data_IF_965980373657
#
_entry.id   IF_965980373657
#
_cell.length_a   1.000
_cell.length_b   1.000
_cell.length_c   1.000
_cell.angle_alpha   90.00
_cell.angle_beta   90.00
_cell.angle_gamma   90.00
#
_symmetry.space_group_name_H-M   'P 1'
#
loop_
_entity.id
_entity.type
_entity.pdbx_description
1 polymer ?
#
# COMPACT_ATOMS: atom_id res chain seq x y z
N UNK A 1 19.02 -21.87 -2.75
CA UNK A 1 18.97 -20.95 -2.52
C UNK A 1 18.13 -20.89 -1.00
N UNK A 2 18.67 -19.93 0.05
CA UNK A 2 17.63 -20.12 0.53
C UNK A 2 16.92 -18.34 0.19
N UNK A 3 15.23 -18.47 0.01
CA UNK A 3 15.23 -17.42 -0.22
C UNK A 3 15.51 -15.96 0.62
N UNK A 4 15.35 -14.95 -0.17
CA UNK A 4 15.82 -13.68 0.27
C UNK A 4 14.55 -13.40 1.33
N UNK A 5 14.93 -12.63 3.14
CA UNK A 5 13.49 -12.55 3.81
C UNK A 5 12.49 -11.88 3.32
N UNK A 6 12.64 -10.61 2.52
CA UNK A 6 12.10 -9.37 2.14
C UNK A 6 12.35 -9.33 0.33
N UNK A 7 11.25 -8.73 -0.31
CA UNK A 7 11.30 -8.10 -1.60
C UNK A 7 10.20 -6.66 -1.55
N UNK A 8 10.66 -5.86 -1.98
CA UNK A 8 9.40 -4.96 -2.32
C UNK A 8 9.23 -4.51 -3.61
N UNK A 9 8.22 -4.02 -4.12
CA UNK A 9 7.80 -4.31 -4.58
C UNK A 9 6.75 -3.19 -5.24
N UNK A 10 7.17 -2.07 -6.31
CA UNK A 10 5.87 -1.04 -6.25
C UNK A 10 5.68 -0.90 -8.19
N UNK A 11 4.51 -0.39 -8.10
CA UNK A 11 3.94 0.30 -9.89
C UNK A 11 4.49 1.90 -9.96
N UNK A 12 4.65 2.21 -10.95
CA UNK A 12 4.60 3.75 -11.26
C UNK A 12 3.99 4.10 -12.61
N UNK A 13 3.17 5.03 -12.86
CA UNK A 13 3.30 5.26 -14.11
C UNK A 13 3.40 7.25 -14.23
N UNK A 14 4.17 7.62 -14.82
CA UNK A 14 4.16 9.34 -15.04
C UNK A 14 4.50 9.78 -13.81
N UNK A 15 4.89 10.93 -13.15
CA UNK A 15 5.24 11.10 -11.63
C UNK A 15 6.39 11.20 -11.11
N UNK A 16 7.47 11.22 -11.99
CA UNK A 16 8.40 10.83 -11.43
C UNK A 16 8.71 11.11 -10.22
N UNK A 17 8.86 12.58 -9.93
CA UNK A 17 9.33 13.05 -8.92
C UNK A 17 8.04 12.42 -7.38
N UNK A 18 7.16 11.83 -7.70
CA UNK A 18 7.04 11.02 -5.96
C UNK A 18 7.60 9.78 -6.48
N UNK A 19 7.77 9.20 -7.60
CA UNK A 19 8.97 7.93 -7.04
C UNK A 19 10.28 8.48 -7.03
N UNK A 20 10.51 9.08 -7.08
CA UNK A 20 12.13 9.87 -6.85
C UNK A 20 12.06 10.03 -5.22
N UNK A 21 11.17 10.82 -4.41
CA UNK A 21 10.47 11.04 -3.04
C UNK A 21 10.46 9.40 -2.34
N UNK A 22 9.89 8.64 -3.13
CA UNK A 22 9.54 7.35 -2.65
C UNK A 22 11.15 6.85 -2.35
N UNK A 23 11.80 6.81 -3.46
CA UNK A 23 13.16 5.82 -3.01
C UNK A 23 14.25 6.72 -2.46
N UNK A 24 14.05 7.86 -2.48
CA UNK A 24 14.79 8.43 -1.44
C UNK A 24 15.02 8.54 -0.05
N UNK A 25 13.54 8.46 -0.13
CA UNK A 25 12.88 8.16 1.44
C UNK A 25 13.95 6.79 1.73
N UNK A 26 13.50 5.74 1.36
CA UNK A 26 14.01 4.68 1.58
C UNK A 26 15.60 4.52 1.61
N UNK A 27 16.42 5.04 0.34
CA UNK A 27 18.05 5.50 0.41
C UNK A 27 18.43 6.01 1.53
N UNK A 28 17.48 7.26 2.35
CA UNK A 28 17.77 7.37 3.52
C UNK A 28 17.82 6.84 5.08
N UNK A 29 16.75 6.39 4.56
CA UNK A 29 17.09 5.03 5.89
C UNK A 29 17.72 3.91 5.83
N UNK A 30 18.37 3.46 4.63
CA UNK A 30 19.02 2.51 4.23
C UNK A 30 19.06 1.14 3.98
N UNK A 31 17.74 1.54 3.36
CA UNK A 31 16.80 0.26 2.70
C UNK A 31 17.97 -0.09 1.93
N UNK A 32 17.49 -1.17 1.71
CA UNK A 32 18.71 -1.89 0.17
C UNK A 32 17.96 -2.33 -1.21
N UNK A 33 18.19 -1.23 -2.12
CA UNK A 33 17.38 -1.29 -2.93
C UNK A 33 17.85 -2.50 -4.16
N UNK A 34 18.90 -2.93 -3.81
CA UNK A 34 19.05 -4.40 -4.23
C UNK A 34 18.08 -5.41 -3.93
N UNK A 35 16.67 -5.25 -3.19
CA UNK A 35 15.50 -6.24 -2.57
C UNK A 35 14.00 -5.50 -3.23
N UNK A 36 14.51 -4.40 -4.08
CA UNK A 36 13.10 -3.41 -5.01
C UNK A 36 13.26 -3.64 -6.23
N UNK A 37 12.00 -4.00 -6.81
CA UNK A 37 11.77 -4.43 -8.46
C UNK A 37 10.81 -3.70 -8.42
N UNK A 38 10.88 -2.26 -9.12
CA UNK A 38 10.09 -1.14 -9.36
C UNK A 38 9.26 -1.81 -11.13
N UNK A 39 7.93 -1.42 -11.41
CA UNK A 39 7.40 -1.61 -12.42
C UNK A 39 7.01 -0.34 -13.15
N UNK A 40 7.46 0.15 -14.09
CA UNK A 40 7.19 1.28 -15.43
C UNK A 40 6.13 0.49 -15.94
N UNK A 41 4.77 1.24 -15.63
CA UNK A 41 3.63 0.87 -15.89
C UNK A 41 2.93 1.52 -17.39
N UNK A 42 4.30 2.09 -18.04
CA UNK A 42 4.17 2.44 -19.75
C UNK A 42 4.39 3.94 -19.51
N UNK A 43 5.34 4.32 -18.75
CA UNK A 43 5.17 6.09 -18.33
C UNK A 43 5.94 6.72 -19.55
N UNK A 44 5.75 8.15 -19.58
CA UNK A 44 5.97 8.81 -21.01
C UNK A 44 6.95 9.84 -20.22
N UNK A 45 6.82 10.35 -19.18
CA UNK A 45 8.02 11.43 -18.92
C UNK A 45 9.38 10.44 -18.42
N UNK A 46 10.43 11.06 -17.88
CA UNK A 46 11.39 10.83 -17.06
C UNK A 46 11.39 9.64 -16.24
N UNK A 47 10.82 8.82 -16.23
CA UNK A 47 10.37 7.87 -15.01
C UNK A 47 11.10 6.82 -15.46
N UNK A 48 11.72 6.21 -16.64
CA UNK A 48 12.30 5.35 -17.43
C UNK A 48 13.39 5.57 -16.82
N UNK A 49 14.33 6.65 -17.48
CA UNK A 49 15.39 7.05 -17.47
C UNK A 49 15.50 7.12 -15.87
N UNK A 50 15.48 7.72 -15.14
CA UNK A 50 15.37 8.02 -13.81
C UNK A 50 15.76 5.98 -13.45
N UNK A 51 14.52 5.22 -13.17
CA UNK A 51 14.57 3.94 -13.00
C UNK A 51 16.04 3.14 -13.68
N UNK A 52 16.22 3.60 -14.75
CA UNK A 52 17.61 3.20 -15.31
C UNK A 52 18.82 3.45 -14.63
N UNK A 53 18.79 4.55 -14.13
CA UNK A 53 19.84 5.32 -13.01
C UNK A 53 20.00 4.71 -12.02
N UNK A 54 19.38 4.05 -11.27
CA UNK A 54 19.60 3.60 -9.98
C UNK A 54 19.90 1.94 -9.72
N UNK A 55 20.33 1.72 -8.82
CA UNK A 55 21.01 0.03 -8.77
C UNK A 55 19.85 -0.50 -8.38
N UNK A 56 18.88 -1.04 -8.58
CA UNK A 56 17.49 -2.04 -8.49
C UNK A 56 17.61 -3.31 -8.54
N UNK A 57 17.20 -4.24 -7.52
CA UNK A 57 17.20 -5.40 -7.96
C UNK A 57 16.27 -5.63 -9.41
N UNK A 58 15.54 -5.09 -9.78
CA UNK A 58 14.99 -5.39 -10.68
C UNK A 58 14.04 -4.29 -11.17
N UNK A 59 13.88 -4.49 -12.54
CA UNK A 59 13.25 -3.23 -13.71
C UNK A 59 11.96 -4.42 -14.64
N UNK A 60 11.01 -3.78 -14.71
CA UNK A 60 9.75 -4.34 -15.53
C UNK A 60 9.35 -2.78 -16.39
N UNK A 61 9.64 -2.90 -17.51
CA UNK A 61 9.00 -1.72 -18.19
C UNK A 61 8.19 -2.47 -19.41
N UNK A 62 6.52 -2.18 -19.00
CA UNK A 62 5.41 -2.01 -19.61
C UNK A 62 5.73 -1.11 -20.94
N UNK A 63 4.61 -1.74 -22.02
CA UNK A 63 4.90 -0.92 -22.93
C UNK A 63 3.22 0.09 -22.95
N UNK A 64 2.54 -0.33 -22.12
CA UNK A 64 0.83 0.64 -21.33
C UNK A 64 0.90 -0.08 -20.28
N UNK A 65 0.03 0.92 -19.19
CA UNK A 65 -0.70 1.00 -17.92
C UNK A 65 -1.71 -0.72 -18.32
N UNK A 66 -1.16 -1.60 -17.25
CA UNK A 66 -1.73 -2.77 -17.21
C UNK A 66 -2.84 -2.73 -15.99
N UNK A 67 -2.84 -1.80 -14.62
CA UNK A 67 -3.12 -1.11 -13.98
C UNK A 67 -2.25 -1.85 -12.98
N UNK A 68 -2.46 -1.55 -11.31
CA UNK A 68 -1.85 -2.18 -10.43
C UNK A 68 -1.69 -3.28 -9.68
N UNK A 69 -2.82 -4.12 -9.73
CA UNK A 69 -2.71 -5.38 -9.39
C UNK A 69 -1.68 -6.42 -10.59
N UNK A 70 -1.56 -6.09 -11.88
CA UNK A 70 -1.03 -6.57 -12.37
C UNK A 70 0.57 -6.26 -12.75
N UNK A 71 1.20 -5.16 -11.88
CA UNK A 71 1.79 -5.09 -12.02
C UNK A 71 2.68 -5.47 -10.41
N UNK A 72 1.77 -5.26 -9.63
CA UNK A 72 2.21 -5.65 -8.18
C UNK A 72 2.90 -7.57 -8.36
N UNK A 73 1.86 -7.99 -9.16
CA UNK A 73 1.85 -9.59 -9.86
C UNK A 73 3.47 -9.83 -10.12
N UNK A 74 3.66 -8.42 -11.24
CA UNK A 74 4.83 -8.54 -12.15
C UNK A 74 6.10 -8.55 -11.16
N UNK A 75 6.05 -8.13 -9.87
CA UNK A 75 6.93 -7.68 -8.98
C UNK A 75 7.16 -8.99 -8.17
N UNK A 76 6.04 -9.23 -7.51
CA UNK A 76 6.39 -10.61 -6.31
C UNK A 76 6.66 -11.81 -7.11
N UNK A 77 6.53 -12.05 -8.77
CA UNK A 77 7.07 -13.27 -9.53
C UNK A 77 8.69 -12.35 -9.96
N UNK A 78 8.93 -11.56 -10.02
CA UNK A 78 10.07 -11.14 -10.91
C UNK A 78 11.35 -11.79 -9.41
N UNK A 79 10.89 -11.59 -8.11
CA UNK A 79 11.88 -11.44 -7.50
C UNK A 79 10.98 -12.25 -5.76
N UNK A 80 11.37 -13.46 -5.96
CA UNK A 80 11.11 -14.56 -4.73
C UNK A 80 11.61 -14.37 -3.15
N UNK A 81 10.80 -14.26 -2.16
CA UNK A 81 11.04 -13.70 -0.80
C UNK A 81 10.33 -14.53 -0.07
N UNK A 82 10.67 -14.79 1.44
CA UNK A 82 9.21 -14.89 2.42
C UNK A 82 8.26 -13.86 2.33
N UNK A 83 8.34 -12.45 2.65
CA UNK A 83 7.62 -11.63 2.45
C UNK A 83 7.93 -10.48 1.46
N UNK A 84 6.74 -10.41 0.52
CA UNK A 84 6.77 -9.44 -0.68
C UNK A 84 5.85 -8.12 -0.39
N UNK A 85 6.70 -7.42 -0.39
CA UNK A 85 5.86 -6.03 0.22
C UNK A 85 5.59 -5.25 -0.97
N UNK A 86 4.37 -5.26 -1.66
CA UNK A 86 3.66 -4.08 -2.00
C UNK A 86 3.52 -2.50 -1.93
N UNK A 87 3.41 -1.87 -2.52
CA UNK A 87 3.06 -0.42 -2.19
C UNK A 87 3.03 0.71 -3.26
N UNK A 88 2.52 1.56 -3.15
CA UNK A 88 2.21 2.50 -4.61
C UNK A 88 3.78 3.43 -3.97
N UNK A 89 3.90 3.91 -5.67
CA UNK A 89 4.75 4.64 -5.36
C UNK A 89 5.28 6.49 -5.17
N UNK A 90 3.87 6.97 -4.71
CA UNK A 90 3.55 8.03 -4.09
C UNK A 90 3.70 8.23 -2.24
N UNK A 91 4.54 7.29 -1.70
CA UNK A 91 4.42 7.12 -0.51
C UNK A 91 5.70 7.67 -0.12
N UNK A 92 6.16 8.27 1.65
CA UNK A 92 7.31 8.47 2.15
C UNK A 92 7.53 7.20 3.37
N UNK A 93 8.86 6.87 3.65
CA UNK A 93 8.73 5.23 4.55
C UNK A 93 9.16 5.81 6.11
N UNK A 94 8.56 5.50 7.04
CA UNK A 94 9.70 5.92 8.24
C UNK A 94 10.90 4.59 8.38
N UNK A 95 11.66 5.05 9.26
CA UNK A 95 13.01 4.07 9.56
C UNK A 95 12.82 3.20 10.18
N UNK A 96 13.38 2.23 9.98
CA UNK A 96 13.21 0.95 10.03
C UNK A 96 11.58 0.54 9.87
N UNK A 97 10.98 0.73 8.50
CA UNK A 97 9.00 0.62 8.30
C UNK A 97 9.33 -0.90 7.72
N UNK A 98 10.74 -1.57 7.16
CA UNK A 98 10.42 -3.40 7.62
C UNK A 98 10.71 -3.68 8.46
N UNK A 99 11.34 -3.81 8.88
CA UNK A 99 11.49 -4.73 10.25
C UNK A 99 10.79 -4.57 11.35
N UNK A 100 9.96 -3.40 11.44
CA UNK A 100 8.90 -3.39 12.26
C UNK A 100 7.65 -3.76 11.52
N UNK A 101 7.28 -4.02 10.04
CA UNK A 101 6.16 -4.24 9.79
C UNK A 101 6.29 -6.28 9.55
N UNK A 102 7.41 -6.38 9.42
CA UNK A 102 7.29 -7.73 9.40
C UNK A 102 7.89 -8.41 10.60
N UNK A 103 8.68 -8.17 11.57
CA UNK A 103 8.84 -8.39 12.82
C UNK A 103 7.03 -8.26 13.53
N UNK A 104 6.17 -7.64 13.42
CA UNK A 104 5.04 -7.43 13.58
C UNK A 104 4.55 -8.27 13.70
N UNK A 105 4.26 -8.77 12.37
CA UNK A 105 3.14 -9.67 12.08
C UNK A 105 4.41 -11.07 12.09
N UNK A 106 4.62 -11.66 12.32
CA UNK A 106 5.69 -12.90 12.69
C UNK A 106 5.34 -12.77 14.27
N UNK A 107 5.28 -12.08 15.26
CA UNK A 107 5.16 -11.81 16.51
C UNK A 107 3.94 -12.22 16.88
N UNK A 108 2.78 -11.89 16.03
CA UNK A 108 1.62 -12.07 16.07
C UNK A 108 0.92 -13.22 15.01
N UNK A 109 1.84 -13.79 13.94
CA UNK A 109 1.06 -15.05 13.22
C UNK A 109 0.05 -14.67 12.11
N UNK A 110 0.54 -13.59 11.95
CA UNK A 110 -0.24 -12.87 10.68
C UNK A 110 0.70 -13.28 9.54
N UNK A 111 -0.45 -13.45 8.60
CA UNK A 111 0.58 -13.46 7.35
C UNK A 111 0.23 -12.45 5.79
N UNK A 112 -0.51 -11.53 6.46
CA UNK A 112 -1.05 -10.18 5.99
C UNK A 112 -0.79 -8.50 7.03
N UNK A 113 0.55 -7.94 6.63
CA UNK A 113 0.20 -6.53 7.15
C UNK A 113 0.40 -5.18 6.69
N UNK A 114 -0.33 -4.48 6.61
CA UNK A 114 0.23 -2.99 6.63
C UNK A 114 0.63 -1.98 7.65
N UNK A 115 1.51 -1.10 7.55
CA UNK A 115 1.73 -0.21 8.68
C UNK A 115 0.58 0.38 8.41
N UNK A 116 0.97 1.69 9.44
CA UNK A 116 -0.14 2.90 9.96
C UNK A 116 0.19 3.94 9.11
N UNK A 117 -1.00 5.26 8.72
CA UNK A 117 -1.07 5.79 7.33
C UNK A 117 -1.61 6.83 7.40
N UNK A 118 -0.64 8.10 6.86
CA UNK A 118 -1.47 9.36 7.33
C UNK A 118 -1.16 9.48 5.89
N UNK A 119 -2.25 10.46 5.28
CA UNK A 119 -2.54 10.56 3.80
C UNK A 119 -2.74 12.29 3.76
N UNK A 120 -2.56 12.58 2.88
CA UNK A 120 -2.94 14.17 2.22
C UNK A 120 -1.27 14.93 2.08
N UNK A 121 -1.29 16.16 2.17
CA UNK A 121 0.23 16.58 1.73
C UNK A 121 0.97 16.41 2.52
N UNK A 122 2.37 16.68 2.49
CA UNK A 122 3.58 16.68 2.84
C UNK A 122 3.95 17.69 3.91
N UNK A 123 3.37 18.44 4.67
CA UNK A 123 3.58 19.92 5.40
C UNK A 123 4.19 19.78 7.16
N UNK A 124 4.58 19.01 6.88
CA UNK A 124 4.90 18.66 8.36
C UNK A 124 6.47 17.74 8.17
N UNK A 125 6.85 17.35 9.27
CA UNK A 125 8.07 16.75 9.50
C UNK A 125 7.82 15.57 9.76
N UNK A 126 7.62 14.26 8.63
CA UNK A 126 7.31 13.30 9.34
C UNK A 126 8.41 12.06 9.57
N UNK A 127 9.20 12.04 9.47
CA UNK A 127 10.36 11.64 9.71
C UNK A 127 10.66 11.32 11.51
N UNK A 128 10.16 13.18 11.89
CA UNK A 128 10.52 13.33 13.44
C UNK A 128 8.62 12.45 13.95
N UNK A 129 8.04 12.63 13.35
CA UNK A 129 6.16 12.12 13.74
C UNK A 129 6.31 11.00 13.76
N UNK A 130 6.83 10.05 12.94
CA UNK A 130 6.81 8.69 12.56
C UNK A 130 7.94 7.81 13.67
N UNK A 131 8.63 8.28 14.18
CA UNK A 131 10.02 8.23 15.12
C UNK A 131 8.85 8.46 16.16
N UNK A 132 8.39 9.28 16.75
CA UNK A 132 7.43 9.19 18.24
C UNK A 132 5.94 8.30 17.58
N UNK A 133 5.77 8.55 16.46
CA UNK A 133 4.53 7.37 16.24
C UNK A 133 5.20 5.71 16.92
N UNK A 134 5.75 5.80 16.02
CA UNK A 134 6.17 4.25 16.13
C UNK A 134 6.16 3.94 17.56
N UNK A 135 7.55 4.48 17.97
CA UNK A 135 7.26 4.07 19.84
C UNK A 135 6.55 4.53 20.66
N UNK A 136 5.45 5.23 20.34
CA UNK A 136 4.13 5.25 21.57
C UNK A 136 3.45 3.93 21.44
N UNK A 137 3.69 3.40 19.22
CA UNK A 137 2.15 2.67 19.37
C UNK A 137 2.82 1.38 18.78
N UNK A 138 3.94 0.86 19.52
CA UNK A 138 4.89 -0.17 18.59
C UNK A 138 4.37 -1.06 19.00
N UNK A 139 3.45 -1.58 19.98
CA UNK A 139 2.76 -2.90 20.62
C UNK A 139 1.32 -2.29 19.79
N UNK A 140 0.58 -1.69 19.42
CA UNK A 140 -0.78 -1.14 18.80
C UNK A 140 -0.93 -2.32 17.45
N UNK A 141 -1.80 -3.14 17.74
CA UNK A 141 -2.58 -3.77 16.15
C UNK A 141 -4.29 -3.46 16.09
N UNK A 142 -4.39 -3.30 14.91
CA UNK A 142 -5.76 -3.45 14.44
C UNK A 142 -5.78 -4.50 13.87
N UNK A 143 -6.68 -5.80 14.55
CA UNK A 143 -6.65 -6.78 13.74
C UNK A 143 -8.12 -7.02 12.66
N UNK A 144 -7.76 -7.62 11.79
CA UNK A 144 -9.23 -7.51 10.40
C UNK A 144 -9.18 -6.59 9.48
N UNK A 145 -8.50 -5.95 9.44
CA UNK A 145 -8.04 -4.44 8.55
C UNK A 145 -6.58 -4.11 7.52
N UNK A 146 -6.28 -3.80 6.86
CA UNK A 146 -5.69 -3.49 6.00
C UNK A 146 -5.29 -2.54 5.14
N UNK A 147 -4.71 -2.24 4.25
CA UNK A 147 -4.72 -1.21 3.03
C UNK A 147 -3.85 -1.57 2.03
N UNK A 148 -4.15 -1.24 0.75
CA UNK A 148 -2.94 -1.78 -0.73
C UNK A 148 -2.25 -0.77 -0.60
N UNK A 149 -2.31 0.55 0.39
CA UNK A 149 -1.08 1.53 -0.48
C UNK A 149 0.52 1.27 0.37
N UNK A 150 0.19 -0.13 1.22
CA UNK A 150 1.92 -0.77 1.64
C UNK A 150 0.94 -1.97 1.83
N UNK A 151 1.37 -3.19 1.71
CA UNK A 151 1.28 -4.57 2.02
C UNK A 151 2.37 -5.45 1.99
N UNK A 152 2.39 -5.96 3.35
CA UNK A 152 3.36 -6.96 3.54
C UNK A 152 2.93 -8.32 3.43
N UNK A 153 2.89 -9.65 3.01
CA UNK A 153 2.28 -10.49 2.38
C UNK A 153 3.02 -11.56 2.50
N UNK A 154 3.06 -12.69 3.31
CA UNK A 154 4.02 -14.02 3.16
C UNK A 154 3.92 -14.93 1.88
N UNK A 155 4.90 -15.53 1.86
CA UNK A 155 4.87 -16.28 0.46
C UNK A 155 3.77 -17.31 0.46
N UNK A 156 3.48 -17.84 1.70
CA UNK A 156 2.40 -19.16 1.90
C UNK A 156 0.90 -18.53 1.22
N UNK A 157 0.45 -17.06 1.48
CA UNK A 157 -0.67 -16.03 0.88
C UNK A 157 -0.55 -16.64 -0.41
N UNK A 158 -0.04 -16.58 -1.49
CA UNK A 158 -0.40 -16.66 -2.74
C UNK A 158 -0.15 -18.04 -2.73
N UNK A 159 -0.04 -19.08 -2.04
CA UNK A 159 0.20 -20.32 -2.44
C UNK A 159 -1.30 -20.81 -2.11
N UNK A 160 -2.24 -20.08 -1.30
CA UNK A 160 -3.21 -20.42 -0.52
C UNK A 160 -4.62 -19.96 -1.77
N UNK A 161 -3.80 -18.41 -1.85
CA UNK A 161 -5.16 -17.85 -2.58
C UNK A 161 -5.16 -17.27 -4.12
N UNK A 162 -3.42 -17.64 -4.29
CA UNK A 162 -2.70 -16.72 -5.70
C UNK A 162 -2.89 -15.47 -5.50
N UNK A 163 -2.29 -14.66 -6.68
CA UNK A 163 -2.05 -13.44 -7.09
C UNK A 163 -2.95 -12.52 -7.28
N UNK A 164 -3.06 -11.25 -7.13
CA UNK A 164 -3.99 -10.33 -7.43
C UNK A 164 -4.42 -10.70 -9.03
N UNK A 165 -5.89 -10.83 -8.69
CA UNK A 165 -6.97 -10.98 -9.91
C UNK A 165 -6.72 -10.16 -11.11
N UNK A 166 -6.49 -9.79 -12.40
CA UNK A 166 -6.47 -9.26 -13.25
C UNK A 166 -7.93 -8.97 -13.26
N UNK A 167 -7.60 -7.44 -13.80
CA UNK A 167 -8.79 -6.90 -13.92
C UNK A 167 -9.67 -6.53 -15.32
N UNK A 168 -10.95 -6.69 -16.11
CA UNK A 168 -10.69 -6.09 -17.31
C UNK A 168 -10.88 -4.20 -17.71
N UNK A 169 -10.45 -3.40 -16.78
CA UNK A 169 -10.22 -2.05 -16.76
C UNK A 169 -9.34 -1.92 -15.76
N UNK A 170 -8.62 -0.75 -16.21
CA UNK A 170 -7.43 -0.36 -15.54
C UNK A 170 -7.58 -0.29 -14.27
N UNK A 171 -8.23 0.18 -13.39
CA UNK A 171 -8.41 0.41 -12.11
C UNK A 171 -9.62 0.45 -11.46
N UNK A 172 -9.83 -0.25 -10.07
CA UNK A 172 -10.76 -0.20 -9.11
C UNK A 172 -11.03 -1.76 -8.65
N UNK A 173 -11.08 -2.14 -7.33
CA UNK A 173 -11.21 -3.07 -6.60
C UNK A 173 -10.72 -4.45 -6.83
N UNK A 174 -8.99 -3.78 -7.73
CA UNK A 174 -7.99 -5.15 -7.53
C UNK A 174 -8.06 -6.00 -6.17
N UNK A 175 -7.24 -4.59 -5.37
CA UNK A 175 -7.49 -5.26 -3.73
C UNK A 175 -8.20 -4.87 -2.88
N UNK A 176 -9.93 -5.00 -2.94
CA UNK A 176 -10.72 -5.29 -2.45
C UNK A 176 -11.45 -7.10 -2.99
N UNK A 177 -10.69 -7.19 -3.86
CA UNK A 177 -11.00 -8.66 -4.58
C UNK A 177 -10.10 -9.77 -3.86
N UNK A 178 -8.84 -9.55 -4.24
CA UNK A 178 -7.53 -9.81 -3.04
C UNK A 178 -8.14 -10.41 -1.51
N UNK A 179 -8.69 -8.85 -0.98
CA UNK A 179 -9.03 -8.98 -0.12
C UNK A 179 -10.00 -10.27 0.78
N UNK A 180 -10.82 -10.03 -0.32
CA UNK A 180 -11.95 -10.77 -0.45
C UNK A 180 -11.67 -12.29 -0.01
N UNK A 181 -10.39 -12.42 -0.76
CA UNK A 181 -9.61 -14.02 -0.82
C UNK A 181 -9.52 -14.45 0.12
N UNK A 182 -8.71 -13.27 1.23
CA UNK A 182 -7.69 -13.88 2.23
C UNK A 182 -9.23 -14.19 3.65
N UNK A 183 -10.15 -13.24 3.22
CA UNK A 183 -11.38 -13.54 4.37
C UNK A 183 -11.84 -14.57 3.94
N UNK A 184 -12.35 -15.46 2.70
CA UNK A 184 -12.80 -16.38 2.42
C UNK A 184 -12.03 -17.45 2.78
N UNK A 185 -10.15 -17.64 2.39
CA UNK A 185 -9.32 -17.90 3.27
C UNK A 185 -9.09 -18.27 4.91
N UNK A 186 -10.18 -17.20 5.56
CA UNK A 186 -9.70 -16.99 6.72
C UNK A 186 -8.16 -16.97 7.32
N UNK A 187 -7.78 -16.20 6.08
CA UNK A 187 -6.50 -15.66 6.97
C UNK A 187 -6.67 -14.33 7.61
N UNK A 188 -5.80 -14.12 8.55
CA UNK A 188 -6.40 -12.98 9.60
C UNK A 188 -4.85 -11.90 9.10
N UNK A 189 -5.49 -10.74 8.80
CA UNK A 189 -4.88 -9.20 8.31
C UNK A 189 -4.74 -8.70 10.14
N UNK A 190 -3.78 -7.49 9.50
CA UNK A 190 -3.57 -6.69 10.74
C UNK A 190 -2.74 -5.50 9.75
N UNK A 191 -2.91 -4.05 10.97
CA UNK A 191 -2.08 -2.77 10.69
C UNK A 191 -1.61 -2.64 11.62
N UNK A 192 -0.37 -2.05 11.60
CA UNK A 192 0.51 -2.23 12.88
C UNK A 192 0.90 -0.74 13.37
N UNK A 193 0.92 0.11 14.79
CA UNK A 193 1.49 1.44 14.76
C UNK A 193 2.97 0.82 15.29
N UNK A 194 3.73 0.06 15.19
CA UNK A 194 4.91 0.08 14.64
C UNK A 194 5.63 0.68 13.51
N UNK A 195 4.93 0.77 12.08
CA UNK A 195 5.17 1.28 11.16
C UNK A 195 4.21 2.16 10.52
N UNK A 196 5.03 3.56 9.91
CA UNK A 196 4.63 3.87 9.62
C UNK A 196 4.88 4.48 8.27
N UNK A 197 4.00 5.18 7.25
CA UNK A 197 4.42 5.68 5.90
C UNK A 197 3.03 7.35 5.64
N UNK A 198 3.45 8.00 4.73
CA UNK A 198 2.74 9.28 4.86
C UNK A 198 2.81 8.56 3.25
N UNK A 199 1.07 9.01 2.73
CA UNK A 199 0.83 8.93 1.44
C UNK A 199 0.19 9.96 0.56
N UNK A 200 0.79 10.25 -0.05
CA UNK A 200 -0.14 12.25 -0.94
C UNK A 200 -1.18 11.83 -1.42
N UNK A 201 -1.67 10.31 -1.64
CA UNK A 201 -2.78 10.22 -1.94
C UNK A 201 -3.85 10.19 -3.05
N UNK A 202 -3.47 8.56 -3.75
CA UNK A 202 -4.33 9.31 -5.48
C UNK A 202 -3.49 10.42 -6.41
N UNK A 203 -2.52 10.23 -6.40
CA UNK A 203 -1.92 11.27 -7.13
C UNK A 203 -1.55 10.39 -9.04
N UNK A 204 -1.05 9.03 -8.98
CA UNK A 204 -1.32 9.05 -9.85
C UNK A 204 -2.60 8.67 -10.76
N UNK A 205 -3.67 8.36 -10.10
CA UNK A 205 -5.03 8.07 -10.56
C UNK A 205 -5.82 9.46 -10.98
N UNK A 206 -5.40 10.50 -9.97
CA UNK A 206 -5.95 11.73 -10.51
C UNK A 206 -5.39 12.78 -11.94
N UNK A 207 -4.01 12.05 -12.01
CA UNK A 207 -3.18 12.78 -13.34
C UNK A 207 -3.75 11.72 -14.54
N UNK A 208 -3.91 10.23 -14.27
CA UNK A 208 -4.40 9.40 -15.31
C UNK A 208 -6.05 10.12 -16.07
N UNK A 209 -6.62 10.53 -14.55
CA UNK A 209 -8.04 11.26 -15.27
C UNK A 209 -7.96 12.25 -15.92
N UNK A 210 -7.31 13.03 -15.78
CA UNK A 210 -7.12 14.59 -16.07
C UNK A 210 -6.32 14.61 -17.78
N UNK A 211 -5.42 13.47 -18.06
CA UNK A 211 -4.75 12.94 -19.68
C UNK A 211 -5.88 12.38 -20.31
N UNK A 212 -7.05 11.86 -19.48
CA UNK A 212 -8.06 11.42 -20.14
C UNK A 212 -9.20 12.00 -20.45
N UNK A 213 -9.34 13.27 -19.93
CA UNK A 213 -10.34 14.11 -19.87
C UNK A 213 -11.55 13.75 -19.29
N UNK A 214 -11.48 12.48 -18.21
CA UNK A 214 -12.25 11.89 -17.69
C UNK A 214 -12.77 12.79 -15.86
N UNK A 215 -14.30 12.58 -16.24
CA UNK A 215 -14.44 13.83 -14.83
C UNK A 215 -14.22 12.96 -13.72
N UNK A 216 -13.61 13.44 -12.24
CA UNK A 216 -13.03 12.58 -11.09
C UNK A 216 -14.34 11.48 -10.64
N UNK A 217 -15.63 11.56 -11.17
CA UNK A 217 -16.58 10.21 -11.03
C UNK A 217 -16.23 9.36 -11.71
N UNK A 218 -15.71 9.51 -12.96
CA UNK A 218 -15.70 8.36 -14.00
C UNK A 218 -14.54 7.16 -13.53
N UNK A 219 -14.28 6.94 -13.05
CA UNK A 219 -13.53 5.68 -12.51
C UNK A 219 -12.96 5.05 -14.15
N UNK A 220 -11.71 4.99 -14.17
CA UNK A 220 -10.67 4.53 -14.97
C UNK A 220 -11.49 3.05 -15.38
N UNK A 221 -12.34 2.60 -14.73
CA UNK A 221 -13.16 1.03 -14.81
C UNK A 221 -13.88 0.76 -13.63
N UNK A 222 -14.02 1.36 -12.45
CA UNK A 222 -14.61 1.44 -10.95
C UNK A 222 -16.11 1.29 -11.26
N UNK A 223 -16.66 1.69 -12.56
CA UNK A 223 -18.24 1.00 -12.33
C UNK A 223 -18.12 -0.23 -12.86
N UNK A 224 -17.42 -0.61 -13.90
CA UNK A 224 -17.54 -1.96 -14.31
C UNK A 224 -17.00 -2.99 -13.52
N UNK A 225 -15.81 -2.59 -12.66
CA UNK A 225 -15.42 -3.74 -12.23
C UNK A 225 -15.99 -4.10 -10.86
N UNK A 226 -16.75 -3.01 -10.42
CA UNK A 226 -17.78 -2.96 -9.09
C UNK A 226 -18.82 -4.57 -9.49
N UNK A 227 -18.52 -4.75 -11.05
CA UNK A 227 -19.55 -6.01 -10.95
C UNK A 227 -18.61 -7.47 -10.69
N UNK A 228 -17.78 -7.30 -10.39
CA UNK A 228 -16.62 -8.63 -10.01
C UNK A 228 -17.01 -8.81 -8.63
N UNK A 229 -17.02 -7.79 -7.99
CA UNK A 229 -17.42 -8.07 -6.43
C UNK A 229 -18.34 -9.31 -5.53
N UNK A 230 -19.36 -9.24 -7.12
CA UNK A 230 -20.82 -9.82 -6.82
C UNK A 230 -20.83 -9.95 -5.23
N UNK A 231 -21.35 -8.66 -4.73
CA UNK A 231 -21.52 -8.41 -3.30
C UNK A 231 -23.10 -7.90 -3.41
N UNK A 232 -24.28 -7.85 -3.11
CA UNK A 232 -25.62 -7.18 -3.10
C UNK A 232 -25.52 -5.81 -2.33
N UNK A 233 -26.44 -4.95 -2.71
CA UNK A 233 -26.25 -3.77 -2.24
C UNK A 233 -26.13 -3.67 -0.81
N UNK A 234 -26.89 -4.29 -0.29
CA UNK A 234 -27.76 -4.71 1.24
C UNK A 234 -26.08 -5.50 1.76
N UNK A 235 -25.50 -6.51 1.59
CA UNK A 235 -24.27 -6.81 2.32
C UNK A 235 -22.97 -5.92 1.87
N UNK A 236 -23.07 -4.77 1.38
CA UNK A 236 -22.14 -3.71 1.52
C UNK A 236 -22.15 -2.79 2.22
N UNK A 237 -23.79 -2.26 2.20
CA UNK A 237 -24.36 -1.49 3.44
C UNK A 237 -23.61 -1.94 5.27
N UNK A 238 -24.21 -3.37 5.15
CA UNK A 238 -23.82 -3.88 6.17
C UNK A 238 -22.64 -3.86 6.67
N UNK A 239 -21.60 -4.06 5.88
CA UNK A 239 -19.96 -4.24 5.88
C UNK A 239 -19.74 -3.09 6.09
N UNK A 240 -19.92 -1.75 5.26
CA UNK A 240 -19.33 -0.47 5.56
C UNK A 240 -20.03 -0.13 6.84
N UNK A 241 -21.47 -0.01 7.31
CA UNK A 241 -21.78 -0.25 8.53
C UNK A 241 -20.98 -0.18 9.99
N UNK A 242 -20.54 -1.72 9.78
CA UNK A 242 -19.56 -2.29 10.73
C UNK A 242 -18.54 -2.05 10.37
N UNK A 243 -17.62 -1.68 9.45
CA UNK A 243 -16.33 -1.03 9.37
C UNK A 243 -15.92 0.12 10.11
N UNK A 244 -17.50 1.00 9.52
CA UNK A 244 -17.34 2.37 9.92
C UNK A 244 -17.30 2.19 11.92
N UNK A 245 -17.79 1.41 12.25
CA UNK A 245 -18.30 1.88 13.46
C UNK A 245 -17.17 1.05 14.55
N UNK A 246 -16.46 0.16 13.91
CA UNK A 246 -15.27 -0.52 14.45
C UNK A 246 -14.04 0.17 14.33
N UNK A 247 -13.81 1.12 12.44
CA UNK A 247 -12.86 2.47 12.83
C UNK A 247 -12.95 2.89 13.53
N UNK A 248 -14.29 3.64 13.95
CA UNK A 248 -14.54 4.68 14.99
C UNK A 248 -14.10 3.96 16.22
N UNK A 249 -14.09 3.23 17.19
CA UNK A 249 -14.22 2.64 17.91
C UNK A 249 -12.18 2.39 18.39
N UNK A 250 -11.79 1.89 17.27
CA UNK A 250 -9.93 2.07 17.34
C UNK A 250 -9.57 3.65 17.61
N UNK A 251 -9.91 4.62 16.29
CA UNK A 251 -9.58 5.60 16.69
C UNK A 251 -9.97 5.90 18.17
N UNK A 252 -11.38 6.21 18.60
CA UNK A 252 -11.52 6.59 19.99
C UNK A 252 -10.12 6.19 20.99
N UNK A 253 -10.01 5.02 20.90
CA UNK A 253 -9.32 4.34 21.88
C UNK A 253 -7.79 4.68 21.92
N UNK A 254 -7.52 5.18 20.77
CA UNK A 254 -6.08 5.25 19.98
C UNK A 254 -5.70 6.52 20.62
N UNK A 255 -6.79 7.49 20.19
CA UNK A 255 -6.48 8.57 20.76
C UNK A 255 -7.12 8.90 22.14
N UNK A 256 -7.56 8.43 23.11
CA UNK A 256 -7.48 8.16 24.26
C UNK A 256 -5.95 7.50 24.53
N UNK A 257 -5.46 6.56 24.50
CA UNK A 257 -4.02 6.28 24.47
C UNK A 257 -2.81 7.02 24.56
N UNK A 258 -3.07 7.30 22.96
CA UNK A 258 -2.06 7.80 22.44
C UNK A 258 -1.88 9.27 21.90
N UNK A 259 -3.05 10.11 22.01
CA UNK A 259 -3.10 11.33 21.65
C UNK A 259 -2.91 10.63 19.49
N UNK A 260 -3.04 10.13 18.81
CA UNK A 260 -2.84 9.76 17.95
C UNK A 260 -3.67 8.86 17.45
N UNK A 261 -4.14 8.16 16.09
CA UNK A 261 -4.76 7.17 15.59
C UNK A 261 -3.98 6.29 14.64
N UNK A 262 -3.96 5.38 14.09
CA UNK A 262 -3.30 4.62 13.22
C UNK A 262 -3.60 5.15 11.73
N UNK A 263 -4.49 5.56 11.47
CA UNK A 263 -5.06 6.17 10.54
C UNK A 263 -5.45 7.72 10.09
N UNK A 264 -5.05 8.72 9.90
CA UNK A 264 -5.02 9.92 9.50
C UNK A 264 -5.25 10.68 8.56
N UNK A 265 -5.62 11.65 7.95
CA UNK A 265 -5.41 12.53 7.13
C UNK A 265 -4.85 14.09 7.37
N UNK A 266 -3.97 14.82 6.68
CA UNK A 266 -3.56 15.79 6.61
C UNK A 266 -4.32 16.82 5.88
N UNK A 267 -4.93 17.82 6.47
CA UNK A 267 -6.05 18.46 5.95
C UNK A 267 -5.47 20.54 6.76
N UNK A 268 -5.37 21.26 6.11
CA UNK A 268 -5.33 22.65 6.75
C UNK A 268 -3.94 22.89 7.61
N UNK A 269 -3.03 22.11 7.15
CA UNK A 269 -1.93 21.68 8.30
C UNK A 269 -2.34 20.63 9.99
N UNK A 270 -3.30 20.42 9.84
CA UNK A 270 -4.14 19.53 11.16
C UNK A 270 -4.27 18.20 10.85
N UNK A 271 -3.68 17.40 11.24
CA UNK A 271 -3.75 16.20 11.63
C UNK A 271 -5.99 15.78 12.15
N UNK A 272 -6.39 14.84 11.08
CA UNK A 272 -7.92 14.28 11.27
C UNK A 272 -7.49 12.83 11.43
N UNK A 273 -8.15 11.99 12.67
CA UNK A 273 -7.56 11.05 12.60
C UNK A 273 -8.85 10.04 12.48
N UNK A 274 -8.84 9.07 12.22
CA UNK A 274 -9.91 8.06 11.62
C UNK A 274 -9.68 6.92 12.38
#
# INVERSE_FOLDING_TARGET
MNPSKYAVTFACYNQVDYTRQCIDSMLHHGDDLSRVVVIDNGSTDETRDYLQSLNLGGRIFNNSNLGCGVAWNQGALAFQAEWTIIMNNDVIVSPGWIENLIGTAERNNLKVISPSLIEGPLDYDFKSFAVDASRKMKDSIRLGTQHAVCLAIHESVWMDIGYFQPIPKLLGYEDTMFFQELAKARITTGMTGASWLHHYGSITQSAMKKERGLAEKDGLGYRYNYRLLQQSWLERKIKKIKRKRLESSWCKSELLQFGMSMYGHRLNNEFIWQ
#
